data_IF_148307658475
#
_entry.id   IF_148307658475
#
_cell.length_a   1.000
_cell.length_b   1.000
_cell.length_c   1.000
_cell.angle_alpha   90.00
_cell.angle_beta   90.00
_cell.angle_gamma   90.00
#
_symmetry.space_group_name_H-M   'P 1'
#
loop_
_entity.id
_entity.type
_entity.pdbx_description
1 polymer ?
#
# COMPACT_ATOMS: atom_id res chain seq x y z
N UNK A 1 30.97 16.80 27.99
CA UNK A 1 30.00 15.76 28.36
C UNK A 1 28.27 16.33 27.85
N UNK A 2 27.80 17.31 27.88
CA UNK A 2 26.97 17.85 27.32
C UNK A 2 26.62 17.98 26.22
N UNK A 3 28.24 18.54 25.28
CA UNK A 3 27.91 18.79 24.04
C UNK A 3 27.62 17.72 22.95
N UNK A 4 28.75 16.41 23.62
CA UNK A 4 28.67 14.85 22.93
C UNK A 4 26.95 14.49 22.74
N UNK A 5 26.29 14.33 23.99
CA UNK A 5 25.17 13.97 24.21
C UNK A 5 24.20 14.62 22.59
N UNK A 6 23.78 16.64 23.02
CA UNK A 6 23.18 16.85 22.11
C UNK A 6 23.85 16.71 20.63
N UNK A 7 25.20 16.80 19.90
CA UNK A 7 25.56 15.92 18.74
C UNK A 7 24.95 14.36 18.44
N UNK A 8 24.74 13.53 19.31
CA UNK A 8 24.21 12.08 19.35
C UNK A 8 23.07 12.53 19.09
N UNK A 9 22.11 13.59 19.82
CA UNK A 9 20.38 13.49 19.64
C UNK A 9 20.60 14.16 18.27
N UNK A 10 21.00 15.24 18.00
CA UNK A 10 20.54 15.66 16.36
C UNK A 10 21.18 14.78 15.08
N UNK A 11 21.81 14.36 15.30
CA UNK A 11 22.58 12.84 14.63
C UNK A 11 21.20 12.09 14.47
N UNK A 12 20.95 11.46 15.68
CA UNK A 12 19.71 10.56 15.64
C UNK A 12 18.09 11.00 15.45
N UNK A 13 17.90 12.34 15.52
CA UNK A 13 16.92 13.01 14.55
C UNK A 13 17.08 13.01 13.06
N UNK A 14 18.07 13.51 12.76
CA UNK A 14 18.42 13.39 11.47
C UNK A 14 18.24 12.23 10.60
N UNK A 15 18.83 10.90 11.19
CA UNK A 15 18.31 9.59 10.98
C UNK A 15 17.11 9.50 10.91
N UNK A 16 16.58 9.61 12.13
CA UNK A 16 14.63 9.32 11.93
C UNK A 16 13.77 9.96 11.20
N UNK A 17 14.42 11.50 10.90
CA UNK A 17 13.68 12.20 9.73
C UNK A 17 13.86 11.56 8.28
N UNK A 18 15.19 11.20 7.83
CA UNK A 18 15.71 10.28 6.76
C UNK A 18 15.22 8.92 6.12
N UNK A 19 15.41 8.50 7.67
CA UNK A 19 14.43 6.95 7.69
C UNK A 19 12.59 7.01 7.50
N UNK A 20 11.91 8.13 7.86
CA UNK A 20 10.61 8.80 7.17
C UNK A 20 10.12 8.69 5.85
N UNK A 21 11.49 9.51 5.84
CA UNK A 21 10.81 10.14 4.09
C UNK A 21 11.03 8.68 2.86
N UNK A 22 12.19 8.03 3.56
CA UNK A 22 12.55 7.01 2.59
C UNK A 22 11.21 5.69 2.41
N UNK A 23 10.48 5.65 4.19
CA UNK A 23 9.44 5.04 4.13
C UNK A 23 8.26 5.41 3.58
N UNK A 24 8.10 6.88 3.15
CA UNK A 24 7.30 7.30 2.75
C UNK A 24 7.05 7.44 0.98
N UNK A 25 8.26 7.16 0.84
CA UNK A 25 9.04 6.75 -0.71
C UNK A 25 8.93 5.68 -1.32
N UNK A 26 9.21 5.03 -0.44
CA UNK A 26 9.16 3.42 -0.79
C UNK A 26 7.46 3.10 -0.50
N UNK A 27 6.46 3.24 0.16
CA UNK A 27 5.44 3.05 0.35
C UNK A 27 4.07 3.71 -1.20
N UNK A 28 4.79 4.68 -1.39
CA UNK A 28 3.98 5.46 -2.74
C UNK A 28 5.03 4.67 -3.84
N UNK A 29 5.73 4.39 -3.90
CA UNK A 29 6.36 4.03 -5.22
C UNK A 29 5.82 2.37 -5.43
N UNK A 30 5.88 1.77 -4.09
CA UNK A 30 5.14 0.37 -3.94
C UNK A 30 3.38 0.48 -4.85
N UNK A 31 3.17 1.84 -4.14
CA UNK A 31 1.62 1.64 -4.52
C UNK A 31 1.28 2.12 -5.83
N UNK A 32 2.58 3.16 -6.34
CA UNK A 32 1.82 3.45 -8.25
C UNK A 32 2.31 2.33 -9.18
N UNK A 33 3.06 1.28 -8.39
CA UNK A 33 3.66 0.19 -9.07
C UNK A 33 2.29 -1.02 -9.19
N UNK A 34 2.21 -1.02 -8.39
CA UNK A 34 1.01 -1.94 -7.95
C UNK A 34 -0.26 -1.47 -8.82
N UNK A 35 -1.29 -0.21 -8.64
CA UNK A 35 -1.71 0.10 -9.70
C UNK A 35 -1.81 0.00 -11.26
N UNK A 36 -0.96 0.27 -11.65
CA UNK A 36 -0.71 -0.10 -12.82
C UNK A 36 -0.20 -1.36 -13.28
N UNK A 37 -0.42 -2.35 -12.58
CA UNK A 37 0.11 -3.85 -12.74
C UNK A 37 -1.69 -4.11 -12.48
N UNK A 38 -2.54 -3.26 -11.26
CA UNK A 38 -3.96 -4.35 -10.89
C UNK A 38 -4.73 -3.77 -12.28
N UNK A 39 -4.61 -2.51 -13.09
CA UNK A 39 -5.01 -1.97 -14.22
C UNK A 39 -4.87 -3.18 -15.12
N UNK A 40 -3.13 -3.71 -15.79
CA UNK A 40 -3.07 -4.87 -16.60
C UNK A 40 -3.51 -5.86 -16.16
N UNK A 41 -3.89 -6.07 -15.03
CA UNK A 41 -4.34 -7.88 -14.38
C UNK A 41 -5.84 -7.40 -14.43
N UNK A 42 -6.59 -6.51 -14.14
CA UNK A 42 -7.80 -6.19 -14.55
C UNK A 42 -8.25 -6.75 -16.15
N UNK A 43 -7.98 -6.18 -16.88
CA UNK A 43 -7.57 -6.20 -18.70
C UNK A 43 -7.58 -8.21 -18.77
N UNK A 44 -6.45 -8.18 -18.16
CA UNK A 44 -6.05 -9.61 -18.63
C UNK A 44 -7.18 -10.90 -17.87
N UNK A 45 -8.17 -10.57 -16.48
CA UNK A 45 -9.06 -10.85 -16.43
C UNK A 45 -10.16 -10.95 -17.23
N UNK A 46 -10.32 -9.94 -17.89
CA UNK A 46 -11.83 -9.61 -19.06
C UNK A 46 -11.21 -10.52 -20.04
N UNK A 47 -9.79 -10.30 -20.55
CA UNK A 47 -9.71 -11.24 -21.86
C UNK A 47 -10.10 -12.83 -21.37
N UNK A 48 -9.52 -13.19 -20.66
CA UNK A 48 -10.19 -14.72 -19.70
C UNK A 48 -10.98 -15.13 -19.97
N UNK A 49 -11.59 -14.09 -18.94
CA UNK A 49 -13.20 -14.39 -19.17
C UNK A 49 -14.22 -14.33 -20.31
N UNK A 50 -13.83 -14.00 -21.73
CA UNK A 50 -14.04 -13.78 -22.90
C UNK A 50 -13.95 -15.21 -23.12
N UNK A 51 -12.48 -15.54 -22.85
CA UNK A 51 -12.46 -16.97 -23.68
C UNK A 51 -12.52 -17.90 -23.04
N UNK A 52 -13.46 -18.25 -21.59
CA UNK A 52 -13.91 -18.75 -21.05
C UNK A 52 -15.43 -19.20 -21.76
N UNK A 53 -16.16 -17.73 -21.68
CA UNK A 53 -17.77 -17.79 -22.70
C UNK A 53 -17.43 -18.50 -23.86
N UNK A 54 -16.17 -18.63 -24.37
CA UNK A 54 -16.25 -19.31 -26.13
C UNK A 54 -15.63 -20.72 -26.14
N UNK A 55 -15.14 -21.12 -24.29
CA UNK A 55 -14.39 -22.87 -24.63
C UNK A 55 -15.91 -23.43 -24.07
N UNK A 56 -16.96 -22.36 -23.13
CA UNK A 56 -18.35 -22.78 -22.55
C UNK A 56 -19.43 -23.44 -24.26
N UNK A 57 -19.04 -22.46 -25.37
CA UNK A 57 -20.18 -22.33 -26.13
C UNK A 57 -19.19 -23.97 -27.00
N UNK A 58 -18.47 -24.08 -27.35
CA UNK A 58 -16.99 -25.34 -28.23
C UNK A 58 -17.58 -26.21 -27.28
N UNK A 59 -17.89 -26.45 -25.83
CA UNK A 59 -18.07 -27.76 -25.02
C UNK A 59 -19.77 -28.10 -24.67
N UNK A 60 -20.37 -27.18 -25.11
CA UNK A 60 -21.98 -27.45 -25.49
C UNK A 60 -22.46 -28.11 -26.85
N UNK A 61 -21.24 -27.69 -27.40
CA UNK A 61 -21.26 -28.24 -28.70
C UNK A 61 -21.01 -29.60 -29.18
N UNK A 62 -19.94 -30.03 -27.98
CA UNK A 62 -19.13 -31.20 -28.06
C UNK A 62 -17.71 -31.17 -28.81
N UNK A 63 -17.59 -29.63 -29.35
CA UNK A 63 -15.95 -29.88 -29.97
C UNK A 63 -15.12 -29.25 -29.21
N UNK A 64 -14.62 -29.58 -27.69
CA UNK A 64 -13.30 -29.31 -27.16
C UNK A 64 -14.18 -30.52 -25.85
N UNK A 65 -13.45 -30.89 -25.31
CA UNK A 65 -13.32 -31.75 -23.72
C UNK A 65 -13.51 -30.88 -22.70
N UNK A 66 -14.29 -31.50 -21.32
CA UNK A 66 -14.32 -30.90 -19.98
C UNK A 66 -13.05 -30.64 -19.76
N UNK A 67 -12.17 -31.71 -19.93
CA UNK A 67 -10.84 -31.23 -19.10
C UNK A 67 -10.32 -29.73 -19.77
N UNK A 68 -10.15 -29.05 -20.90
CA UNK A 68 -10.08 -28.12 -21.90
C UNK A 68 -10.76 -27.07 -21.05
N UNK A 69 -12.14 -27.43 -20.40
CA UNK A 69 -12.92 -26.01 -19.81
C UNK A 69 -12.16 -25.86 -18.99
N UNK A 70 -12.45 -26.90 -18.10
CA UNK A 70 -11.65 -26.87 -16.66
C UNK A 70 -10.58 -26.08 -16.86
N UNK A 71 -9.18 -26.50 -17.86
CA UNK A 71 -7.90 -25.48 -17.82
C UNK A 71 -8.22 -24.00 -18.21
N UNK A 72 -9.43 -23.79 -18.83
CA UNK A 72 -9.58 -22.47 -19.18
C UNK A 72 -10.22 -21.98 -17.99
N UNK A 73 -10.82 -22.57 -17.29
CA UNK A 73 -11.67 -21.46 -15.86
C UNK A 73 -10.25 -21.78 -15.02
N UNK A 74 -9.69 -22.17 -14.34
CA UNK A 74 -8.38 -22.78 -13.86
C UNK A 74 -7.68 -21.38 -14.37
N UNK A 75 -7.48 -20.95 -15.61
CA UNK A 75 -7.07 -19.64 -16.23
C UNK A 75 -7.54 -18.78 -16.00
N UNK A 76 -8.79 -18.41 -15.76
CA UNK A 76 -9.28 -17.40 -15.02
C UNK A 76 -9.13 -17.38 -13.43
N UNK A 77 -9.03 -18.05 -13.03
CA UNK A 77 -8.80 -18.35 -11.24
C UNK A 77 -7.99 -17.27 -11.31
N UNK A 78 -6.89 -18.20 -11.85
CA UNK A 78 -5.43 -17.41 -11.40
C UNK A 78 -5.04 -16.58 -11.69
N UNK A 79 -5.80 -15.62 -12.77
CA UNK A 79 -5.93 -14.42 -13.23
C UNK A 79 -6.37 -13.81 -12.37
N UNK A 80 -7.46 -13.92 -11.92
CA UNK A 80 -8.28 -13.23 -10.82
C UNK A 80 -7.62 -12.96 -9.38
N UNK A 81 -7.00 -14.25 -9.21
CA UNK A 81 -6.27 -14.64 -7.84
C UNK A 81 -4.93 -13.30 -7.73
N UNK A 82 -4.52 -13.23 -9.24
CA UNK A 82 -3.31 -12.19 -9.28
C UNK A 82 -3.68 -10.77 -9.01
N UNK A 83 -4.82 -10.36 -9.58
CA UNK A 83 -5.16 -9.29 -9.69
C UNK A 83 -5.92 -8.72 -8.05
N UNK A 84 -6.67 -9.77 -7.42
CA UNK A 84 -6.25 -9.56 -5.87
C UNK A 84 -5.67 -8.97 -5.33
N UNK A 85 -4.17 -10.37 -5.55
CA UNK A 85 -3.20 -10.26 -4.50
C UNK A 85 -2.44 -8.80 -5.11
N UNK A 86 -2.77 -8.51 -6.00
CA UNK A 86 -2.13 -6.83 -6.93
C UNK A 86 -3.02 -5.41 -5.78
N UNK A 87 -4.12 -5.53 -5.75
CA UNK A 87 -4.82 -5.04 -4.75
C UNK A 87 -5.07 -5.08 -3.36
N UNK A 88 -4.48 -6.09 -2.67
CA UNK A 88 -4.15 -6.57 -1.29
C UNK A 88 -2.65 -5.60 -1.37
N UNK A 89 -1.77 -5.96 -2.27
CA UNK A 89 -0.12 -4.90 -2.15
C UNK A 89 -0.44 -3.49 -2.37
N UNK A 90 -1.35 -2.86 -2.47
CA UNK A 90 -1.83 -1.46 -3.02
C UNK A 90 -2.06 -1.13 -1.36
N UNK A 91 -3.39 -1.65 -1.24
CA UNK A 91 -3.78 -1.67 0.67
C UNK A 91 -2.99 -2.12 1.53
N UNK A 92 -1.77 -2.63 1.76
CA UNK A 92 -0.62 -2.90 2.22
C UNK A 92 0.11 -1.52 2.45
N UNK A 93 0.34 -1.00 1.05
CA UNK A 93 1.50 0.17 0.83
C UNK A 93 0.41 1.04 1.39
N UNK A 94 -0.71 1.70 1.02
CA UNK A 94 -1.65 2.80 1.83
C UNK A 94 -1.58 2.66 3.52
N UNK A 95 -1.40 1.23 3.80
CA UNK A 95 -0.87 1.08 5.52
C UNK A 95 -0.08 1.43 5.81
N UNK A 96 1.22 1.12 5.28
CA UNK A 96 3.00 1.28 5.46
C UNK A 96 2.62 2.85 4.94
N UNK A 97 2.05 3.70 4.38
CA UNK A 97 2.20 5.14 4.02
C UNK A 97 1.71 6.03 5.20
N UNK A 98 0.49 5.46 5.77
CA UNK A 98 0.01 5.79 7.19
C UNK A 98 0.68 5.59 8.10
N UNK A 99 1.57 4.79 7.94
CA UNK A 99 2.39 4.26 9.75
C UNK A 99 3.03 5.39 9.31
N UNK A 100 4.08 5.63 8.30
CA UNK A 100 5.47 6.08 8.02
C UNK A 100 5.03 7.78 8.34
N UNK A 101 3.82 8.36 7.85
CA UNK A 101 3.23 9.63 8.29
C UNK A 101 3.13 9.70 9.81
N UNK A 102 3.77 8.74 10.85
CA UNK A 102 2.73 8.99 11.97
C UNK A 102 1.58 8.49 12.40
N UNK A 103 1.26 7.16 11.69
CA UNK A 103 0.39 6.04 12.35
C UNK A 103 -0.82 6.62 13.26
N UNK A 104 -1.44 7.56 13.32
CA UNK A 104 -2.21 7.80 14.41
C UNK A 104 -1.93 8.29 15.53
N UNK A 105 -0.99 8.36 15.76
CA UNK A 105 0.17 9.21 16.90
C UNK A 105 -0.83 10.47 17.38
N UNK A 106 -2.05 10.29 18.67
CA UNK A 106 -2.53 11.46 19.03
C UNK A 106 -1.27 11.81 19.60
N UNK A 107 -0.65 13.20 18.68
CA UNK A 107 -0.21 14.28 19.12
C UNK A 107 -0.55 14.55 20.05
N UNK A 108 0.04 14.21 21.56
CA UNK A 108 -0.18 14.98 22.80
C UNK A 108 -0.45 16.24 22.68
N UNK A 109 -1.43 16.97 22.65
CA UNK A 109 -2.02 18.01 22.67
C UNK A 109 -1.24 18.38 24.01
N UNK A 110 0.35 18.61 24.40
CA UNK A 110 1.13 19.05 25.11
C UNK A 110 0.71 20.68 24.92
N UNK A 111 -0.64 20.85 26.08
CA UNK A 111 -1.20 21.97 25.94
C UNK A 111 -0.15 23.23 25.89
N UNK A 112 -0.62 23.98 24.50
CA UNK A 112 -0.64 25.46 24.50
C UNK A 112 -1.32 26.30 25.66
N UNK A 113 -0.38 26.05 26.50
CA UNK A 113 -0.72 27.09 27.89
C UNK A 113 0.18 28.33 27.42
N UNK A 114 0.50 28.50 26.50
CA UNK A 114 0.95 30.30 26.44
C UNK A 114 0.40 30.45 27.59
N UNK A 115 0.94 31.00 28.48
CA UNK A 115 0.62 31.22 29.85
C UNK A 115 1.52 32.50 29.86
N UNK A 116 0.40 34.05 29.01
CA UNK A 116 0.62 35.22 28.55
C UNK A 116 1.91 35.60 29.67
N UNK A 117 3.11 35.83 29.43
CA UNK A 117 4.18 36.63 30.31
C UNK A 117 4.07 38.00 30.40
N UNK A 118 2.49 38.28 31.31
CA UNK A 118 1.89 39.15 31.40
C UNK A 118 1.88 39.12 33.38
N UNK A 119 1.76 38.47 33.71
CA UNK A 119 1.74 37.79 35.22
C UNK A 119 2.64 37.69 36.21
N UNK A 120 4.43 37.85 35.83
CA UNK A 120 5.26 37.98 36.59
C UNK A 120 6.09 39.37 36.38
N UNK A 121 5.35 40.37 37.48
CA UNK A 121 5.78 41.32 38.21
C UNK A 121 5.66 40.95 39.81
N UNK A 122 6.84 40.80 40.83
CA UNK A 122 6.77 40.96 42.06
C UNK A 122 6.34 42.20 42.49
N UNK A 123 5.82 42.47 43.82
CA UNK A 123 5.83 43.51 44.34
C UNK A 123 5.76 44.62 44.00
#
# INVERSE_FOLDING_TARGET
MQSARADEALLAWQKAVLVAVQEVEDSLLVRSQEAERSAALALTVEHRRRSLQRAESLQREGQIDLLVLLDVQRSVLASELAWSDSRLQQALADVQLFKALGGGFPVTQSGTDITPLAARTPQ
#
